data_IF_246463367128
#
_entry.id   IF_246463367128
#
_cell.length_a   1.000
_cell.length_b   1.000
_cell.length_c   1.000
_cell.angle_alpha   90.00
_cell.angle_beta   90.00
_cell.angle_gamma   90.00
#
_symmetry.space_group_name_H-M   'P 1'
#
loop_
_entity.id
_entity.type
_entity.pdbx_description
1 polymer ?
#
# COMPACT_ATOMS: atom_id res chain seq x y z
N UNK A 1 -6.51 -15.36 32.14
CA UNK A 1 -5.83 -15.53 31.06
C UNK A 1 -6.13 -15.20 29.63
N UNK A 2 -5.88 -14.11 29.19
CA UNK A 2 -6.16 -13.72 27.89
C UNK A 2 -5.85 -14.60 26.96
N UNK A 3 -7.33 -15.16 26.32
CA UNK A 3 -6.75 -16.06 25.12
C UNK A 3 -6.19 -15.39 23.96
N UNK A 4 -4.79 -16.33 23.46
CA UNK A 4 -4.12 -16.08 22.12
C UNK A 4 -5.04 -16.04 21.39
N UNK A 5 -5.16 -14.86 20.69
CA UNK A 5 -6.18 -14.39 19.37
C UNK A 5 -4.85 -14.31 18.22
N UNK A 6 -4.55 -15.13 17.53
CA UNK A 6 -4.04 -14.86 16.54
C UNK A 6 -3.92 -14.14 15.83
N UNK A 7 -5.26 -13.18 15.42
CA UNK A 7 -5.48 -12.20 14.82
C UNK A 7 -4.95 -10.55 15.17
N UNK A 8 -5.12 -10.95 16.38
CA UNK A 8 -4.00 -10.00 17.17
C UNK A 8 -2.95 -9.51 17.11
N UNK A 9 -1.97 -10.74 17.22
CA UNK A 9 -0.72 -10.98 17.30
C UNK A 9 -0.37 -10.62 15.51
N UNK A 10 -1.06 -11.00 14.82
CA UNK A 10 -0.59 -10.41 13.01
C UNK A 10 -0.89 -8.78 12.62
N UNK A 11 -2.24 -8.28 13.18
CA UNK A 11 -2.21 -6.67 13.31
C UNK A 11 -0.83 -6.02 14.35
N UNK A 12 -0.57 -6.40 14.90
CA UNK A 12 1.02 -6.05 15.98
C UNK A 12 2.14 -6.21 15.18
N UNK A 13 2.18 -7.00 14.09
CA UNK A 13 3.26 -7.43 13.51
C UNK A 13 3.56 -6.50 12.18
N UNK A 14 2.42 -6.27 11.18
CA UNK A 14 1.75 -5.38 10.82
C UNK A 14 1.64 -3.92 10.88
N UNK A 15 2.21 -3.04 11.48
CA UNK A 15 1.59 -1.80 11.99
C UNK A 15 1.50 -0.94 10.61
N UNK A 16 0.92 0.35 10.24
CA UNK A 16 1.06 0.99 9.42
C UNK A 16 2.22 2.16 9.88
N UNK A 17 2.64 2.00 8.21
CA UNK A 17 4.05 2.46 8.10
C UNK A 17 4.29 2.63 6.69
N UNK A 18 4.46 3.74 6.20
CA UNK A 18 4.65 4.62 5.07
C UNK A 18 3.95 3.81 3.77
N UNK A 19 4.51 3.34 3.14
CA UNK A 19 3.91 2.74 1.86
C UNK A 19 3.13 1.57 2.06
N UNK A 20 3.01 0.89 3.30
CA UNK A 20 1.99 -0.58 3.61
C UNK A 20 0.70 -0.11 3.26
N UNK A 21 -0.30 0.90 3.58
CA UNK A 21 -1.71 0.81 3.65
C UNK A 21 -2.22 -0.16 3.06
N UNK A 22 -2.33 -0.38 2.18
CA UNK A 22 -2.95 -1.24 1.38
C UNK A 22 -2.66 -2.88 2.05
N UNK A 23 -1.95 -3.14 2.42
CA UNK A 23 -1.66 -4.33 3.08
C UNK A 23 -2.16 -4.30 4.90
N UNK A 24 -1.99 -2.94 5.01
CA UNK A 24 -2.61 -3.05 6.95
C UNK A 24 -4.23 -2.73 6.92
N UNK A 25 -4.65 -2.12 5.84
CA UNK A 25 -6.02 -1.93 5.68
C UNK A 25 -6.82 -3.39 5.30
N UNK A 26 -6.33 -4.02 4.42
CA UNK A 26 -6.26 -5.71 4.16
C UNK A 26 -6.64 -6.32 5.54
N UNK A 27 -5.27 -6.91 6.22
CA UNK A 27 -5.55 -7.55 7.28
C UNK A 27 -6.35 -6.81 8.30
N UNK A 28 -6.67 -5.54 8.48
CA UNK A 28 -7.13 -5.21 9.25
C UNK A 28 -8.67 -5.18 8.86
N UNK A 29 -9.25 -5.26 7.63
CA UNK A 29 -10.53 -5.58 6.90
C UNK A 29 -11.27 -6.79 7.32
N UNK A 30 -10.05 -8.17 7.30
CA UNK A 30 -10.30 -9.43 7.55
C UNK A 30 -10.19 -9.55 8.90
N UNK A 31 -9.80 -9.20 10.18
CA UNK A 31 -9.52 -9.17 11.35
C UNK A 31 -11.13 -8.70 11.84
N UNK A 32 -11.70 -7.37 11.40
CA UNK A 32 -12.70 -6.60 11.75
C UNK A 32 -13.78 -8.23 11.00
N UNK A 33 -13.83 -8.57 10.02
CA UNK A 33 -14.69 -9.09 9.27
C UNK A 33 -14.51 -11.09 10.38
N UNK A 34 -13.28 -11.04 10.90
CA UNK A 34 -13.73 -12.60 11.53
C UNK A 34 -14.26 -12.42 13.39
N UNK A 35 -13.83 -11.07 13.69
CA UNK A 35 -14.79 -10.91 14.88
C UNK A 35 -15.89 -10.28 14.55
N UNK A 36 -16.48 -10.07 13.56
CA UNK A 36 -18.12 -9.52 12.93
C UNK A 36 -18.34 -8.17 13.32
N UNK A 37 -17.34 -7.73 13.16
CA UNK A 37 -17.00 -6.00 13.85
C UNK A 37 -16.76 -4.96 12.68
N UNK A 38 -17.12 -5.56 11.79
CA UNK A 38 -16.91 -4.51 9.95
C UNK A 38 -17.76 -3.46 10.25
N UNK A 39 -18.80 -4.04 10.40
CA UNK A 39 -19.73 -2.36 10.57
C UNK A 39 -19.11 -1.29 11.17
N UNK A 40 -18.26 -1.06 12.12
CA UNK A 40 -17.56 -0.10 12.32
C UNK A 40 -16.58 0.63 11.85
N UNK A 41 -16.10 0.01 10.80
CA UNK A 41 -15.17 0.85 9.54
C UNK A 41 -16.26 1.45 8.18
N UNK A 42 -17.63 0.41 8.92
CA UNK A 42 -18.32 0.69 7.36
C UNK A 42 -19.40 1.48 7.35
N UNK A 43 -19.83 2.14 8.40
CA UNK A 43 -21.04 2.53 9.01
C UNK A 43 -20.34 4.29 9.45
N UNK A 44 -21.24 5.34 8.41
CA UNK A 44 -21.00 6.10 9.05
C UNK A 44 -21.01 6.61 10.09
N UNK A 45 -21.38 7.26 11.53
CA UNK A 45 -21.17 7.56 12.76
C UNK A 45 -22.63 8.62 12.12
N UNK A 46 -23.84 7.40 13.05
CA UNK A 46 -25.28 8.52 13.18
C UNK A 46 -24.91 9.63 12.99
N UNK A 47 -25.98 10.44 12.78
CA UNK A 47 -26.04 11.88 13.18
C UNK A 47 -26.46 12.28 14.59
N UNK A 48 -25.92 12.69 15.42
CA UNK A 48 -26.77 13.13 17.24
C UNK A 48 -27.80 14.06 17.06
N UNK A 49 -28.91 13.56 17.32
CA UNK A 49 -29.99 13.85 18.20
C UNK A 49 -29.52 15.36 18.06
N UNK A 50 -30.40 16.32 17.74
CA UNK A 50 -30.23 17.82 17.19
C UNK A 50 -30.67 18.80 18.83
N UNK A 51 -31.04 17.53 20.15
CA UNK A 51 -31.54 18.30 21.07
C UNK A 51 -30.63 17.72 22.71
N UNK A 52 -28.87 17.72 21.94
CA UNK A 52 -28.52 17.19 23.37
C UNK A 52 -26.94 18.32 23.45
N UNK A 53 -27.69 19.31 24.46
CA UNK A 53 -26.78 20.19 25.00
C UNK A 53 -25.42 19.57 25.61
N UNK A 54 -24.05 20.07 25.31
CA UNK A 54 -22.80 19.88 25.62
C UNK A 54 -22.60 18.88 26.46
N UNK A 55 -21.69 18.19 25.99
CA UNK A 55 -20.48 18.18 27.03
C UNK A 55 -19.08 17.63 25.74
N UNK A 56 -17.99 18.22 26.09
CA UNK A 56 -16.57 18.42 25.87
C UNK A 56 -16.21 16.37 25.11
N UNK A 57 -16.72 16.26 24.26
CA UNK A 57 -15.77 15.17 23.91
C UNK A 57 -15.27 15.72 22.20
N UNK A 58 -13.88 16.17 22.58
CA UNK A 58 -12.87 16.55 21.00
C UNK A 58 -13.81 15.25 20.37
N UNK A 59 -14.18 15.98 18.91
CA UNK A 59 -14.99 14.83 18.16
C UNK A 59 -13.45 13.52 17.39
N UNK A 60 -13.61 12.34 18.36
CA UNK A 60 -12.95 11.53 18.10
C UNK A 60 -13.85 11.24 16.96
N UNK A 61 -13.44 11.48 15.63
CA UNK A 61 -14.51 10.81 14.49
C UNK A 61 -14.30 8.97 14.57
N UNK A 62 -15.83 8.77 14.69
CA UNK A 62 -15.80 7.40 14.07
C UNK A 62 -15.20 6.62 13.78
N UNK A 63 -14.79 4.95 13.82
CA UNK A 63 -13.63 4.54 13.81
C UNK A 63 -14.01 4.91 12.31
N UNK A 64 -15.07 4.78 11.09
CA UNK A 64 -14.92 5.27 9.85
C UNK A 64 -14.17 6.51 9.65
N UNK A 65 -14.43 7.88 10.35
CA UNK A 65 -13.59 8.91 9.91
C UNK A 65 -12.06 9.25 10.34
N UNK A 66 -11.89 8.20 11.08
CA UNK A 66 -10.58 7.73 11.43
C UNK A 66 -9.90 7.32 10.12
N UNK A 67 -10.34 5.94 9.94
CA UNK A 67 -10.04 5.06 8.97
C UNK A 67 -10.03 6.31 7.63
N UNK A 68 -11.02 6.87 7.16
CA UNK A 68 -10.61 8.05 5.88
C UNK A 68 -9.47 8.97 6.36
N UNK A 69 -9.75 9.43 6.93
CA UNK A 69 -8.45 10.36 7.40
C UNK A 69 -7.13 9.36 7.28
N UNK A 70 -6.76 8.66 7.73
CA UNK A 70 -5.37 7.24 7.38
C UNK A 70 -5.82 7.31 5.78
N UNK A 71 -6.41 7.03 5.21
CA UNK A 71 -6.64 6.96 3.40
C UNK A 71 -5.95 7.74 3.12
N UNK A 72 -6.50 9.31 3.41
CA UNK A 72 -6.41 10.22 2.99
C UNK A 72 -4.88 10.64 2.72
N UNK A 73 -3.79 10.56 4.47
CA UNK A 73 -2.76 11.10 4.52
C UNK A 73 -1.82 9.85 3.80
N UNK A 74 -2.15 8.40 3.93
CA UNK A 74 -1.32 7.03 3.92
C UNK A 74 -1.43 6.99 1.75
N UNK A 75 -3.04 6.98 1.65
CA UNK A 75 -3.12 7.21 0.24
C UNK A 75 -2.10 7.58 -1.16
N UNK A 76 -2.56 8.98 -0.44
CA UNK A 76 -1.67 9.69 -1.22
C UNK A 76 -0.21 9.86 -1.33
N UNK A 77 0.81 9.30 -0.23
CA UNK A 77 2.27 9.18 -0.07
C UNK A 77 2.29 7.11 -1.17
N UNK A 78 1.51 6.31 -0.83
CA UNK A 78 1.39 5.11 -1.27
C UNK A 78 1.10 5.62 -2.79
N UNK A 79 0.42 6.79 -3.26
CA UNK A 79 0.10 7.01 -5.50
C UNK A 79 1.38 7.38 -5.37
N UNK A 80 2.44 8.65 -4.48
CA UNK A 80 3.70 9.01 -5.05
C UNK A 80 4.17 8.25 -4.80
N UNK A 81 4.26 7.55 -4.17
CA UNK A 81 5.54 6.40 -4.10
C UNK A 81 5.28 5.17 -5.51
N UNK A 82 4.61 5.07 -5.67
CA UNK A 82 3.82 4.22 -7.21
C UNK A 82 4.64 4.61 -8.09
N UNK A 83 3.97 6.45 -8.42
CA UNK A 83 4.46 7.07 -9.19
C UNK A 83 6.03 6.91 -9.68
N UNK A 84 6.59 7.22 -8.50
CA UNK A 84 8.18 7.70 -8.30
C UNK A 84 8.74 6.02 -8.66
N UNK A 85 8.54 4.91 -7.83
CA UNK A 85 9.21 3.82 -8.48
C UNK A 85 8.95 3.49 -9.69
N UNK A 86 7.18 3.87 -10.59
CA UNK A 86 7.10 3.16 -12.10
C UNK A 86 7.82 4.63 -13.12
N UNK A 87 7.77 5.40 -12.54
CA UNK A 87 8.63 6.79 -13.03
C UNK A 87 10.03 5.79 -13.21
N UNK A 88 10.70 5.58 -12.24
CA UNK A 88 12.35 5.46 -11.81
C UNK A 88 12.17 4.44 -12.95
N UNK A 89 11.59 2.88 -12.88
CA UNK A 89 11.48 1.84 -13.55
C UNK A 89 11.76 1.87 -15.00
N UNK A 90 10.58 2.43 -15.44
CA UNK A 90 10.67 3.09 -17.21
C UNK A 90 11.78 4.23 -17.20
N UNK A 91 12.03 4.83 -16.94
CA UNK A 91 13.47 5.72 -16.85
C UNK A 91 14.64 5.42 -17.29
N UNK A 92 14.85 3.85 -16.01
CA UNK A 92 15.96 2.99 -15.80
C UNK A 92 16.73 2.65 -17.18
N UNK A 93 17.88 3.13 -17.65
CA UNK A 93 18.87 2.73 -18.38
C UNK A 93 19.88 1.90 -17.85
N UNK A 94 20.69 1.06 -18.50
CA UNK A 94 21.34 0.30 -18.33
C UNK A 94 22.79 1.50 -18.47
N UNK A 95 23.62 1.88 -17.62
CA UNK A 95 24.78 2.51 -17.59
C UNK A 95 26.22 2.29 -18.83
N UNK A 96 26.43 2.97 -20.01
CA UNK A 96 27.36 2.09 -20.57
C UNK A 96 29.14 1.56 -20.02
N UNK A 97 29.30 0.27 -19.47
CA UNK A 97 30.13 -0.35 -18.93
C UNK A 97 30.06 -0.74 -17.50
N UNK A 98 28.67 -0.71 -17.49
CA UNK A 98 28.28 -1.04 -16.24
C UNK A 98 27.62 -2.57 -16.20
N UNK A 99 27.79 -3.17 -15.25
CA UNK A 99 27.29 -4.99 -15.01
C UNK A 99 26.07 -5.00 -15.39
N UNK A 100 25.01 -5.83 -15.95
CA UNK A 100 24.17 -6.35 -16.39
C UNK A 100 23.35 -6.81 -15.29
N UNK A 101 24.58 -7.71 -14.47
CA UNK A 101 23.67 -8.33 -13.44
C UNK A 101 23.45 -7.35 -12.18
N UNK A 102 23.96 -6.49 -12.46
CA UNK A 102 22.91 -5.36 -11.61
C UNK A 102 22.61 -4.62 -11.38
N UNK A 103 22.15 -4.56 -13.19
CA UNK A 103 21.40 -3.42 -13.88
C UNK A 103 19.82 -4.53 -13.42
N UNK A 104 19.90 -5.74 -13.68
CA UNK A 104 18.96 -6.36 -13.35
C UNK A 104 18.10 -6.52 -11.62
N UNK A 105 19.58 -6.77 -11.18
CA UNK A 105 19.14 -6.42 -9.75
C UNK A 105 18.26 -5.12 -9.75
N UNK A 106 18.52 -4.19 -9.74
CA UNK A 106 17.88 -2.87 -9.72
C UNK A 106 16.62 -2.51 -10.07
N UNK A 107 16.48 -3.60 -10.94
CA UNK A 107 14.59 -3.38 -11.84
C UNK A 107 14.33 -4.67 -11.26
N UNK A 108 14.68 -5.52 -10.72
CA UNK A 108 13.82 -6.26 -9.89
C UNK A 108 13.51 -5.63 -8.18
N UNK A 109 14.64 -4.76 -7.99
CA UNK A 109 14.23 -4.28 -6.77
C UNK A 109 13.01 -3.21 -7.07
N UNK A 110 13.04 -2.64 -8.14
CA UNK A 110 11.55 -1.30 -8.23
C UNK A 110 10.57 -1.80 -8.38
N UNK A 111 10.74 -3.38 -8.77
CA UNK A 111 9.45 -4.45 -9.24
C UNK A 111 8.76 -4.81 -7.75
N UNK A 112 9.98 -5.01 -6.67
CA UNK A 112 9.76 -5.67 -5.92
C UNK A 112 8.33 -3.72 -4.70
N UNK A 113 9.18 -2.86 -5.02
CA UNK A 113 9.01 -1.53 -4.28
C UNK A 113 7.12 -1.93 -5.21
N UNK A 114 7.17 -1.92 -6.21
CA UNK A 114 5.65 -1.54 -6.79
C UNK A 114 4.66 -2.14 -6.26
N UNK A 115 5.50 -3.48 -5.72
CA UNK A 115 4.22 -4.83 -5.64
C UNK A 115 3.94 -4.33 -4.30
N UNK A 116 4.94 -4.22 -3.19
CA UNK A 116 4.93 -3.67 -1.98
C UNK A 116 3.90 -2.53 -1.76
N UNK A 117 3.86 -1.84 -2.52
CA UNK A 117 2.91 -0.45 -2.87
C UNK A 117 1.63 -1.02 -3.31
N UNK A 118 1.59 -2.49 -3.59
CA UNK A 118 -0.34 -2.49 -4.24
C UNK A 118 -0.13 -2.23 -5.60
N UNK A 119 1.08 -1.86 -6.22
CA UNK A 119 0.58 -1.37 -8.10
C UNK A 119 0.20 -2.60 -8.61
N UNK A 120 -0.99 -2.86 -9.53
CA UNK A 120 -1.39 -3.26 -10.22
C UNK A 120 -0.91 -3.86 -11.51
N UNK A 121 -0.03 -4.50 -11.41
CA UNK A 121 1.02 -4.73 -12.82
C UNK A 121 0.42 -5.50 -13.97
N UNK A 122 -0.69 -4.46 -14.91
CA UNK A 122 -1.35 -4.88 -15.40
C UNK A 122 -0.74 -5.61 -17.01
N UNK A 123 -1.09 -6.53 -17.63
CA UNK A 123 -0.48 -7.43 -18.92
C UNK A 123 0.16 -6.75 -19.63
N UNK A 124 0.00 -5.18 -20.11
CA UNK A 124 0.37 -4.24 -20.58
C UNK A 124 1.60 -3.74 -20.26
N UNK A 125 1.52 -4.16 -18.75
CA UNK A 125 2.72 -3.41 -18.57
C UNK A 125 3.92 -4.62 -18.34
N UNK A 126 3.27 -5.60 -18.11
CA UNK A 126 4.46 -7.03 -17.97
C UNK A 126 4.97 -7.13 -19.78
N UNK A 127 4.59 -6.97 -20.79
CA UNK A 127 4.87 -6.77 -21.92
C UNK A 127 5.84 -5.61 -22.29
N UNK A 128 5.47 -4.54 -21.82
CA UNK A 128 6.85 -3.16 -21.67
C UNK A 128 8.04 -3.26 -21.05
N UNK A 129 7.60 -4.14 -19.66
CA UNK A 129 9.02 -4.92 -19.09
C UNK A 129 9.96 -5.78 -20.14
N UNK A 130 9.05 -7.05 -20.64
CA UNK A 130 9.92 -7.97 -21.38
C UNK A 130 10.49 -7.22 -22.49
N UNK A 131 9.91 -6.49 -23.15
CA UNK A 131 10.79 -5.73 -24.37
C UNK A 131 11.71 -5.20 -23.71
N UNK A 132 11.74 -4.14 -22.80
CA UNK A 132 12.87 -3.39 -22.15
C UNK A 132 14.15 -4.12 -22.09
N UNK A 133 13.64 -5.16 -21.26
CA UNK A 133 14.61 -6.36 -20.28
C UNK A 133 15.23 -7.11 -21.78
N UNK A 134 14.44 -7.10 -23.09
CA UNK A 134 14.94 -7.79 -24.07
C UNK A 134 16.44 -6.52 -24.77
N UNK A 135 15.83 -5.23 -24.88
CA UNK A 135 16.40 -4.31 -25.20
C UNK A 135 17.96 -3.82 -24.17
N UNK A 136 17.56 -3.87 -23.33
CA UNK A 136 18.79 -3.81 -21.94
C UNK A 136 19.83 -5.32 -22.65
N UNK A 137 19.55 -6.29 -22.72
CA UNK A 137 20.00 -7.70 -22.86
C UNK A 137 20.75 -7.14 -24.59
N UNK A 138 19.76 -6.95 -25.76
CA UNK A 138 20.63 -6.59 -26.77
C UNK A 138 21.39 -5.64 -26.73
N UNK A 139 21.27 -4.79 -26.13
CA UNK A 139 22.26 -3.22 -26.39
C UNK A 139 23.74 -3.89 -25.37
N UNK A 140 23.66 -4.77 -24.83
CA UNK A 140 24.37 -5.33 -23.70
C UNK A 140 25.91 -6.46 -25.33
N UNK A 141 25.23 -6.87 -25.89
CA UNK A 141 26.20 -7.71 -26.97
C UNK A 141 26.40 -6.75 -28.19
N UNK A 142 26.10 -6.07 -28.53
CA UNK A 142 26.35 -4.48 -30.00
C UNK A 142 26.98 -3.32 -29.66
#
# INVERSE_FOLDING_TARGET
>A
MSSFNPLTSILNQNKLEGPNYVDWKRNLDIFLTAEGYKFVITEECPEKPENATDDQHQSMGSAYDMLESLKEMFGEQNHAAKQTAMKSLLNTKMVEGSSVRDHVLKMMGLLNELEVLGAVIDKSLKLRWSSRLCLTVFNSFA
#
